data_IF_952552523965
#
_entry.id   IF_952552523965
#
_cell.length_a   1.000
_cell.length_b   1.000
_cell.length_c   1.000
_cell.angle_alpha   90.00
_cell.angle_beta   90.00
_cell.angle_gamma   90.00
#
_symmetry.space_group_name_H-M   'P 1'
#
loop_
_entity.id
_entity.type
_entity.pdbx_description
1 polymer ?
#
# COMPACT_ATOMS: atom_id res chain seq x y z
N UNK A 1 8.92 10.50 -6.61
CA UNK A 1 8.83 9.44 -5.75
C UNK A 1 9.37 7.76 -5.40
N UNK A 2 9.74 7.71 -4.65
CA UNK A 2 10.78 6.59 -4.73
C UNK A 2 10.05 5.53 -5.24
N UNK A 3 10.76 3.93 -5.82
CA UNK A 3 10.36 3.04 -5.42
C UNK A 3 9.40 2.57 -4.35
N UNK A 4 8.18 2.01 -4.23
CA UNK A 4 7.24 1.55 -3.28
C UNK A 4 7.93 0.19 -2.75
N UNK A 5 8.38 0.37 -1.34
CA UNK A 5 9.24 -0.88 -0.72
C UNK A 5 8.33 -1.75 0.42
N UNK A 6 8.58 -2.70 0.72
CA UNK A 6 7.91 -3.62 1.91
C UNK A 6 8.29 -2.65 3.11
N UNK A 7 7.15 -2.44 4.12
CA UNK A 7 7.05 -1.57 4.90
C UNK A 7 6.53 -0.12 4.81
N UNK A 8 6.86 0.60 3.62
CA UNK A 8 5.89 2.05 3.34
C UNK A 8 4.51 1.56 3.57
N UNK A 9 3.74 2.81 4.43
CA UNK A 9 3.01 2.92 4.61
C UNK A 9 2.21 3.56 3.55
N UNK A 10 0.79 3.51 3.51
CA UNK A 10 -0.29 4.04 2.88
C UNK A 10 -1.52 4.47 3.40
N UNK A 11 -2.41 5.67 3.02
CA UNK A 11 -3.60 5.83 3.76
C UNK A 11 -4.17 6.45 2.90
N UNK A 12 -5.57 5.21 2.99
CA UNK A 12 -6.57 5.76 2.04
C UNK A 12 -7.94 6.66 2.98
N UNK A 13 -8.08 7.90 2.52
CA UNK A 13 -8.52 9.09 3.01
C UNK A 13 -9.99 8.97 3.24
N UNK A 14 -10.77 7.92 2.08
CA UNK A 14 -12.12 7.71 2.19
C UNK A 14 -12.94 6.89 3.52
N UNK A 15 -11.76 5.64 3.84
CA UNK A 15 -12.05 4.54 4.41
C UNK A 15 -11.38 5.29 5.78
N UNK A 16 -10.78 5.75 6.09
CA UNK A 16 -10.22 5.93 6.91
C UNK A 16 -9.00 4.77 7.42
N UNK A 17 -8.40 4.03 6.20
CA UNK A 17 -7.53 2.91 6.54
C UNK A 17 -6.24 3.45 6.31
N UNK A 18 -5.33 2.41 7.15
CA UNK A 18 -3.60 2.52 7.28
C UNK A 18 -3.55 1.32 6.32
N UNK A 19 -2.45 1.26 5.64
CA UNK A 19 -2.02 -0.16 4.71
C UNK A 19 -0.56 0.09 5.22
N UNK A 20 -0.14 -0.75 5.62
CA UNK A 20 1.26 -1.65 5.42
C UNK A 20 1.49 -2.41 4.25
N UNK A 21 2.66 -1.81 3.47
CA UNK A 21 3.34 -2.66 2.43
C UNK A 21 3.82 -4.02 3.02
N UNK A 22 3.23 -5.16 3.19
CA UNK A 22 3.58 -6.30 3.96
C UNK A 22 4.56 -7.52 2.31
N UNK A 23 4.70 -6.76 1.55
CA UNK A 23 5.08 -8.19 0.01
C UNK A 23 5.05 -7.52 -1.50
N UNK A 24 6.22 -7.43 -1.60
CA UNK A 24 6.51 -7.22 -3.47
C UNK A 24 6.90 -8.30 -3.79
N UNK A 25 5.55 -8.72 -4.68
CA UNK A 25 6.15 -10.10 -5.76
C UNK A 25 6.18 -9.61 -7.20
N UNK A 26 7.70 -10.27 -7.69
CA UNK A 26 8.01 -9.71 -9.25
C UNK A 26 7.71 -11.08 -9.76
N UNK A 27 6.87 -11.01 -10.91
CA UNK A 27 6.20 -12.14 -11.46
C UNK A 27 6.27 -12.18 -13.47
N UNK A 28 6.01 -12.60 -14.48
CA UNK A 28 5.60 -12.37 -15.62
C UNK A 28 5.29 -11.60 -16.08
N UNK A 29 3.96 -11.21 -15.22
CA UNK A 29 2.59 -9.90 -15.45
C UNK A 29 3.08 -9.12 -15.11
N UNK A 30 4.37 -8.88 -14.31
CA UNK A 30 4.89 -7.73 -13.71
C UNK A 30 4.33 -7.87 -12.17
N UNK A 31 4.32 -6.70 -11.11
CA UNK A 31 4.75 -6.54 -9.91
C UNK A 31 3.09 -6.68 -9.13
N UNK A 32 3.67 -7.64 -8.17
CA UNK A 32 1.84 -7.36 -7.10
C UNK A 32 2.40 -6.76 -5.93
N UNK A 33 1.65 -6.07 -5.83
CA UNK A 33 1.91 -5.66 -3.81
C UNK A 33 1.01 -5.98 -2.93
N UNK A 34 2.05 -6.73 -2.14
CA UNK A 34 0.72 -6.87 -1.15
C UNK A 34 0.75 -5.71 0.11
N UNK A 35 -0.78 -5.60 0.73
CA UNK A 35 -0.93 -4.36 1.67
C UNK A 35 -1.53 -5.21 2.71
N UNK A 36 -0.71 -4.98 3.88
CA UNK A 36 -2.29 -5.28 5.04
C UNK A 36 -3.13 -4.09 5.92
N UNK A 37 -4.05 -3.96 5.56
CA UNK A 37 -5.23 -2.81 6.15
C UNK A 37 -5.37 -3.15 7.50
N UNK A 38 -5.40 -2.01 8.20
CA UNK A 38 -6.12 -1.63 9.44
C UNK A 38 -6.82 -0.23 9.80
N UNK A 39 -7.90 -1.01 9.30
CA UNK A 39 -9.24 0.14 9.67
C UNK A 39 -9.05 0.80 11.27
N UNK A 40 -9.73 2.19 11.62
CA UNK A 40 -9.73 2.27 12.64
C UNK A 40 -10.74 2.36 13.12
N UNK A 41 -11.94 1.76 12.75
CA UNK A 41 -13.11 1.61 13.77
C UNK A 41 -13.54 -0.17 14.25
N UNK A 42 -12.37 -0.81 15.00
CA UNK A 42 -12.21 -1.98 15.40
C UNK A 42 -12.86 -2.83 14.20
N UNK A 43 -12.41 -2.70 13.22
CA UNK A 43 -12.72 -4.08 12.28
C UNK A 43 -11.29 -4.89 12.02
N UNK A 44 -11.19 -5.97 11.92
CA UNK A 44 -10.26 -6.91 11.82
C UNK A 44 -9.14 -6.76 10.52
N UNK A 45 -7.99 -6.29 10.80
CA UNK A 45 -6.80 -5.91 9.75
C UNK A 45 -6.83 -7.31 9.00
N UNK A 46 -7.22 -6.54 7.39
CA UNK A 46 -6.93 -7.34 5.75
C UNK A 46 -6.00 -7.26 5.11
N UNK A 47 -5.86 -8.45 4.30
CA UNK A 47 -4.82 -8.19 3.43
C UNK A 47 -5.16 -8.33 2.08
N UNK A 48 -4.50 -7.53 1.08
CA UNK A 48 -5.30 -7.13 -0.74
C UNK A 48 -4.22 -6.98 -1.71
N UNK A 49 -4.10 -7.71 -2.59
CA UNK A 49 -3.29 -7.88 -2.97
C UNK A 49 -3.38 -6.71 -4.62
N UNK A 50 -2.73 -5.97 -5.00
CA UNK A 50 -2.47 -4.88 -5.72
C UNK A 50 -1.25 -5.62 -7.21
N UNK A 51 -2.01 -4.42 -8.19
CA UNK A 51 -0.71 -4.72 -9.53
C UNK A 51 -0.20 -3.17 -8.87
N UNK A 52 1.35 -3.51 -9.38
CA UNK A 52 1.99 -2.62 -8.70
C UNK A 52 1.66 -0.91 -9.39
N UNK A 53 1.33 -0.95 -10.81
CA UNK A 53 0.83 0.00 -11.79
C UNK A 53 -0.34 0.81 -11.13
N UNK A 54 -1.31 0.15 -10.59
CA UNK A 54 -2.47 0.74 -9.83
C UNK A 54 -2.30 1.49 -8.91
N UNK A 55 -1.47 0.48 -7.81
CA UNK A 55 -0.77 1.50 -6.16
C UNK A 55 -0.05 2.24 -6.57
N UNK A 56 0.44 2.64 -7.73
CA UNK A 56 1.39 4.06 -7.82
C UNK A 56 0.71 4.95 -8.27
N UNK A 57 -0.83 4.74 -9.31
CA UNK A 57 -1.54 5.55 -9.92
C UNK A 57 -2.51 6.37 -8.42
N UNK A 58 -2.98 5.11 -7.75
CA UNK A 58 -3.75 5.65 -6.65
C UNK A 58 -2.96 7.36 -5.48
N UNK A 59 -1.67 6.62 -5.13
CA UNK A 59 -0.45 7.43 -4.58
C UNK A 59 -0.44 9.21 -5.59
N UNK A 60 0.33 9.12 -7.47
CA UNK A 60 -0.23 10.20 -7.65
C UNK A 60 -1.17 10.87 -7.95
N UNK A 61 -2.32 9.94 -7.68
CA UNK A 61 -3.84 10.91 -7.82
C UNK A 61 -4.47 11.51 -6.60
N UNK A 62 -4.00 11.04 -5.78
CA UNK A 62 -3.81 11.96 -4.09
C UNK A 62 -4.99 10.72 -3.17
N UNK A 63 -5.72 9.57 -4.14
CA UNK A 63 -6.62 8.04 -3.40
C UNK A 63 -5.97 8.01 -2.27
N UNK A 64 -4.22 7.42 -2.20
CA UNK A 64 -3.32 7.24 -1.28
C UNK A 64 -2.41 8.16 -0.88
N UNK A 65 -2.41 8.34 0.16
CA UNK A 65 -1.14 8.87 1.05
C UNK A 65 0.04 8.42 0.92
N UNK A 66 0.91 8.39 1.30
CA UNK A 66 2.39 7.85 0.79
C UNK A 66 3.40 8.12 1.74
N UNK A 67 3.35 7.03 2.83
CA UNK A 67 4.67 7.48 3.66
C UNK A 67 5.79 6.55 3.60
N UNK A 68 6.96 6.65 3.07
CA UNK A 68 8.00 5.93 2.94
C UNK A 68 8.16 4.79 4.29
N UNK A 69 8.69 4.10 4.15
CA UNK A 69 9.54 3.11 5.60
C UNK A 69 11.09 4.31 5.70
N UNK A 70 10.75 4.18 7.14
CA UNK A 70 11.81 5.21 7.76
C UNK A 70 13.27 3.69 7.54
N UNK A 71 14.10 4.11 6.77
CA UNK A 71 15.41 2.98 7.31
C UNK A 71 16.41 4.54 7.76
N UNK A 72 16.98 3.99 9.03
CA UNK A 72 17.64 4.70 10.04
C UNK A 72 19.14 4.94 9.04
#
# INVERSE_FOLDING_TARGET
>A
MGKLKVGDVLFEPLSRNTGEVTGIIEGPSGKIVQIRWKPEDNHLPHDTEHFYKKVVRCIKNGEFEYTPKYEP
#
